data_IF_289213165860
#
_entry.id   IF_289213165860
#
_cell.length_a   1.000
_cell.length_b   1.000
_cell.length_c   1.000
_cell.angle_alpha   90.00
_cell.angle_beta   90.00
_cell.angle_gamma   90.00
#
_symmetry.space_group_name_H-M   'P 1'
#
loop_
_entity.id
_entity.type
_entity.pdbx_description
1 polymer ?
#
# COMPACT_ATOMS: atom_id res chain seq x y z
N UNK A 1 -9.69 35.68 33.23
CA UNK A 1 -10.07 35.65 31.89
C UNK A 1 -9.37 35.26 30.93
N UNK A 2 -7.73 35.67 31.32
CA UNK A 2 -6.27 34.95 30.40
C UNK A 2 -5.49 33.67 30.66
N UNK A 3 -5.86 33.32 31.79
CA UNK A 3 -5.63 31.78 31.86
C UNK A 3 -6.81 30.65 31.03
N UNK A 4 -8.06 31.06 30.93
CA UNK A 4 -9.06 30.32 30.19
C UNK A 4 -8.11 30.47 28.77
N UNK A 5 -8.06 31.16 27.94
CA UNK A 5 -7.55 31.27 26.82
C UNK A 5 -6.23 30.50 26.54
N UNK A 6 -5.48 30.65 27.78
CA UNK A 6 -4.15 29.59 27.36
C UNK A 6 -4.35 28.21 27.62
N UNK A 7 -5.23 27.68 28.25
CA UNK A 7 -5.64 26.25 28.38
C UNK A 7 -6.02 25.80 26.94
N UNK A 8 -7.11 26.49 26.52
CA UNK A 8 -7.75 26.07 25.43
C UNK A 8 -7.19 26.20 24.12
N UNK A 9 -5.76 26.66 24.16
CA UNK A 9 -4.43 26.68 23.28
C UNK A 9 -3.90 25.22 23.27
N UNK A 10 -3.85 24.91 24.79
CA UNK A 10 -3.18 23.92 24.87
C UNK A 10 -3.79 22.36 24.48
N UNK A 11 -5.29 22.90 25.02
CA UNK A 11 -5.82 21.45 24.33
C UNK A 11 -6.26 21.15 22.89
N UNK A 12 -6.15 22.60 22.05
CA UNK A 12 -6.09 22.11 20.69
C UNK A 12 -4.80 21.85 19.93
N UNK A 13 -3.77 21.03 20.78
CA UNK A 13 -2.56 20.80 19.97
C UNK A 13 -2.35 19.20 19.45
N UNK A 14 -3.47 18.82 20.14
CA UNK A 14 -3.22 16.98 19.68
C UNK A 14 -4.16 16.51 18.31
N UNK A 15 -4.74 17.24 17.91
CA UNK A 15 -5.54 17.10 16.66
C UNK A 15 -4.40 16.76 15.88
N UNK A 16 -2.98 16.97 15.19
CA UNK A 16 -2.36 16.83 14.71
C UNK A 16 -1.59 15.77 14.30
N UNK A 17 -1.87 15.02 15.67
CA UNK A 17 -0.99 13.68 15.93
C UNK A 17 -1.14 12.47 15.54
N UNK A 18 -2.34 12.49 14.20
CA UNK A 18 -2.34 11.20 13.81
C UNK A 18 -2.17 10.91 12.31
N UNK A 19 -1.23 11.16 11.62
CA UNK A 19 -0.64 10.19 10.42
C UNK A 19 0.68 9.78 10.18
N UNK A 20 0.71 8.75 10.81
CA UNK A 20 1.87 7.54 10.31
C UNK A 20 1.79 7.01 9.39
N UNK A 21 2.33 7.33 8.23
CA UNK A 21 2.64 6.96 6.83
C UNK A 21 3.63 6.13 7.21
N UNK A 22 3.55 4.28 6.49
CA UNK A 22 4.73 3.44 6.62
C UNK A 22 4.23 3.60 4.88
N UNK A 23 5.79 2.64 5.01
CA UNK A 23 6.54 2.42 3.61
C UNK A 23 6.89 0.89 3.60
N UNK A 24 6.22 0.03 2.27
CA UNK A 24 6.40 -1.45 2.33
C UNK A 24 6.98 -1.44 1.33
N UNK A 25 8.18 -1.90 1.07
CA UNK A 25 9.30 -2.35 0.81
C UNK A 25 9.55 -4.10 0.06
N UNK A 26 10.04 -4.36 -0.88
CA UNK A 26 9.94 -6.22 -1.31
C UNK A 26 10.46 -6.43 -2.55
N UNK A 27 10.19 -7.55 -2.79
CA UNK A 27 10.99 -8.28 -4.06
C UNK A 27 10.05 -9.30 -4.37
N UNK A 28 9.38 -9.03 -5.48
CA UNK A 28 8.48 -10.47 -5.96
C UNK A 28 8.93 -11.44 -6.89
N UNK A 29 9.21 -12.33 -5.93
CA UNK A 29 10.08 -13.67 -7.04
C UNK A 29 8.86 -14.85 -7.38
N UNK A 30 9.33 -15.94 -7.98
CA UNK A 30 8.93 -17.13 -8.30
C UNK A 30 9.11 -17.95 -7.88
N UNK A 31 8.92 -19.40 -7.82
CA UNK A 31 9.29 -20.19 -7.56
C UNK A 31 10.65 -21.19 -7.46
N UNK A 32 11.03 -20.43 -8.53
CA UNK A 32 12.57 -20.79 -9.10
C UNK A 32 13.09 -19.96 -7.72
N UNK A 33 12.72 -18.67 -7.02
CA UNK A 33 13.91 -17.49 -6.64
C UNK A 33 13.83 -16.91 -7.39
N UNK A 34 13.34 -16.43 -9.22
CA UNK A 34 13.91 -15.53 -9.67
C UNK A 34 13.01 -14.37 -9.48
N UNK A 35 13.41 -12.88 -10.38
CA UNK A 35 12.92 -11.58 -9.93
C UNK A 35 11.69 -12.07 -10.94
N UNK A 36 10.64 -11.48 -10.51
CA UNK A 36 8.97 -10.64 -11.49
C UNK A 36 9.17 -9.36 -11.74
N UNK A 37 10.09 -9.13 -12.77
CA UNK A 37 9.86 -7.65 -13.00
C UNK A 37 8.74 -7.23 -13.45
N UNK A 38 8.06 -6.18 -13.82
CA UNK A 38 6.82 -5.24 -13.66
C UNK A 38 5.59 -6.42 -13.24
N UNK A 39 5.68 -7.00 -12.09
CA UNK A 39 4.71 -7.25 -11.38
C UNK A 39 3.76 -6.47 -10.76
N UNK A 40 2.60 -6.86 -10.91
CA UNK A 40 1.49 -5.70 -10.22
C UNK A 40 1.37 -5.63 -8.98
N UNK A 41 1.24 -5.04 -7.74
CA UNK A 41 1.81 -5.74 -6.16
C UNK A 41 0.58 -4.41 -5.81
N UNK A 42 -0.46 -4.71 -5.33
CA UNK A 42 -1.82 -3.97 -4.73
C UNK A 42 -1.42 -4.31 -3.56
N UNK A 43 -2.01 -3.40 -2.11
CA UNK A 43 -2.07 -3.07 -0.66
C UNK A 43 -3.69 -3.43 -0.56
N UNK A 44 -4.02 -4.49 -0.22
CA UNK A 44 -5.29 -3.87 -0.29
C UNK A 44 -6.19 -4.23 1.95
N UNK A 45 -7.13 -3.99 2.31
CA UNK A 45 -7.94 -3.99 3.61
C UNK A 45 -8.12 -5.60 3.64
N UNK A 46 -7.79 -6.28 4.80
CA UNK A 46 -8.38 -7.26 5.19
C UNK A 46 -9.47 -7.44 5.32
N UNK A 47 -10.16 -6.65 5.91
CA UNK A 47 -11.62 -6.63 6.00
C UNK A 47 -12.55 -6.69 4.91
N UNK A 48 -12.59 -5.66 3.33
CA UNK A 48 -12.75 -5.60 2.66
C UNK A 48 -12.57 -5.87 0.91
N UNK A 49 -11.04 -6.59 0.97
CA UNK A 49 -10.42 -6.47 0.00
C UNK A 49 -10.10 -5.30 -0.96
N UNK A 50 -10.65 -3.67 -0.02
CA UNK A 50 -10.67 -2.73 -1.21
C UNK A 50 -9.19 -2.57 -0.82
N UNK A 51 -9.34 -1.56 -2.19
CA UNK A 51 -7.65 -1.23 -2.61
C UNK A 51 -6.98 -0.26 -1.68
N UNK A 52 -6.24 -0.38 -1.03
CA UNK A 52 -5.32 1.00 -0.42
C UNK A 52 -4.39 1.58 -1.50
N UNK A 53 -3.76 0.73 -1.71
CA UNK A 53 -2.54 1.42 -2.95
C UNK A 53 -2.21 0.09 -4.00
N UNK A 54 -1.74 0.74 -5.26
CA UNK A 54 -1.23 -0.54 -5.83
C UNK A 54 0.09 0.27 -6.44
N UNK A 55 1.24 -0.20 -7.00
CA UNK A 55 2.40 0.08 -7.40
C UNK A 55 2.90 -1.16 -8.62
N UNK A 56 3.93 -1.07 -9.30
CA UNK A 56 4.25 -1.69 -10.29
C UNK A 56 6.05 -2.09 -9.57
N UNK A 57 6.37 -3.23 -9.86
CA UNK A 57 7.81 -3.78 -9.99
C UNK A 57 8.42 -3.55 -10.44
N UNK A 58 9.83 -3.19 -10.46
CA UNK A 58 11.00 -2.64 -11.30
C UNK A 58 11.27 -4.12 -11.98
N UNK A 59 11.94 -3.38 -12.75
CA UNK A 59 13.03 -4.27 -13.76
C UNK A 59 13.85 -5.88 -12.79
N UNK A 60 14.13 -5.46 -11.45
CA UNK A 60 14.68 -6.08 -10.71
C UNK A 60 13.63 -7.17 -9.82
N UNK A 61 12.31 -6.86 -10.23
CA UNK A 61 10.99 -7.35 -9.25
C UNK A 61 11.23 -6.60 -7.88
N UNK A 62 11.45 -6.06 -7.37
CA UNK A 62 11.53 -4.50 -6.36
C UNK A 62 10.51 -3.45 -6.20
N UNK A 63 9.26 -3.60 -5.20
CA UNK A 63 8.43 -2.71 -5.26
C UNK A 63 8.40 -1.32 -4.01
N UNK A 64 7.99 -0.67 -4.09
CA UNK A 64 7.99 0.16 -2.51
C UNK A 64 6.58 1.14 -2.61
N UNK A 65 5.87 0.24 -2.30
CA UNK A 65 4.67 1.36 -1.81
C UNK A 65 4.48 2.21 -0.11
N UNK A 66 4.62 3.50 -0.57
CA UNK A 66 4.24 4.38 0.49
C UNK A 66 2.86 5.25 0.59
N UNK A 67 2.95 5.99 1.87
CA UNK A 67 1.61 6.52 2.23
C UNK A 67 1.06 5.54 2.79
N UNK A 68 1.18 4.48 3.32
CA UNK A 68 0.16 3.68 4.20
C UNK A 68 -0.31 3.88 5.30
N UNK A 69 -1.84 4.71 5.12
CA UNK A 69 -1.70 4.49 6.85
C UNK A 69 -2.19 3.39 8.07
N UNK A 70 -1.70 3.76 9.29
CA UNK A 70 -1.55 2.71 10.06
C UNK A 70 -2.46 2.09 10.56
N UNK A 71 -3.67 1.30 10.59
CA UNK A 71 -4.83 0.89 10.47
C UNK A 71 -5.06 -0.63 10.89
N UNK A 72 -6.25 -1.42 11.32
CA UNK A 72 -5.57 -3.30 11.39
C UNK A 72 -6.11 -3.42 10.32
N UNK A 73 -5.29 -4.32 10.24
CA UNK A 73 -5.55 -5.43 8.56
C UNK A 73 -5.04 -5.29 7.46
N UNK A 74 -4.27 -4.80 6.74
CA UNK A 74 -3.75 -5.24 5.50
C UNK A 74 -3.02 -5.73 5.19
N UNK A 75 -3.33 -6.84 3.88
CA UNK A 75 -2.37 -7.83 2.92
C UNK A 75 -2.53 -7.50 1.69
N UNK A 76 -1.65 -8.00 0.96
CA UNK A 76 -0.34 -7.73 -0.14
C UNK A 76 -1.46 -8.89 -0.86
N UNK A 77 -1.76 -8.30 -2.36
CA UNK A 77 -1.95 -9.33 -3.05
C UNK A 77 -1.18 -8.95 -4.27
N UNK A 78 -0.40 -9.66 -4.86
CA UNK A 78 0.50 -10.06 -5.90
C UNK A 78 -0.13 -10.45 -7.26
N UNK A 79 -0.33 -9.38 -8.26
CA UNK A 79 -1.26 -9.95 -9.08
C UNK A 79 -0.08 -10.24 -10.43
N UNK A 80 0.65 -11.61 -11.08
CA UNK A 80 1.33 -11.03 -11.68
C UNK A 80 0.50 -10.74 -13.13
N UNK A 81 0.13 -9.76 -13.29
CA UNK A 81 -0.53 -9.56 -14.68
C UNK A 81 0.08 -10.29 -15.88
N UNK A 82 -0.92 -11.26 -15.66
CA UNK A 82 -1.18 -11.98 -17.26
C UNK A 82 -1.26 -10.81 -18.34
N UNK A 83 0.04 -10.65 -19.16
CA UNK A 83 -0.29 -10.13 -20.41
C UNK A 83 -0.59 -10.81 -21.30
N UNK A 84 -1.04 -12.60 -20.99
CA UNK A 84 -1.93 -13.24 -22.03
C UNK A 84 -3.31 -12.46 -21.69
N UNK A 85 -3.21 -11.87 -22.88
CA UNK A 85 -4.81 -11.52 -23.82
C UNK A 85 -5.25 -12.86 -23.60
N UNK A 86 -6.31 -13.25 -23.28
CA UNK A 86 -7.10 -14.06 -23.99
C UNK A 86 -7.30 -13.94 -25.53
N UNK A 87 -6.34 -14.84 -26.31
CA UNK A 87 -6.34 -15.21 -27.71
C UNK A 87 -7.83 -16.03 -27.59
N UNK A 88 -8.82 -15.61 -27.90
CA UNK A 88 -10.17 -16.57 -27.87
C UNK A 88 -9.94 -16.95 -29.70
N UNK A 89 -9.50 -18.23 -30.06
CA UNK A 89 -9.76 -18.22 -31.36
C UNK A 89 -11.25 -18.18 -31.50
N UNK A 90 -11.75 -17.24 -32.59
CA UNK A 90 -12.81 -16.97 -33.46
C UNK A 90 -12.33 -18.63 -34.19
N UNK A 91 -13.75 -19.77 -34.32
CA UNK A 91 -13.86 -20.57 -34.93
C UNK A 91 -14.27 -20.21 -36.55
#
# INVERSE_FOLDING_TARGET
MKKILQVTFILLFPLFAYSQSFIVSGTVKNQQNEAVPFAAVSVNKSLDSSLVKADVADDGGTFKVAGIAAGSGLFYQFKKHAWFQRRRPYK
#
